data_IF_262832997514
#
_entry.id   IF_262832997514
#
_cell.length_a   1.000
_cell.length_b   1.000
_cell.length_c   1.000
_cell.angle_alpha   90.00
_cell.angle_beta   90.00
_cell.angle_gamma   90.00
#
_symmetry.space_group_name_H-M   'P 1'
#
loop_
_entity.id
_entity.type
_entity.pdbx_description
1 polymer ?
#
# COMPACT_ATOMS: atom_id res chain seq x y z
N UNK A 1 -29.36 -24.94 2.01
CA UNK A 1 -27.77 -24.84 2.14
C UNK A 1 -27.20 -23.53 1.86
N UNK A 2 -27.53 -22.73 3.01
CA UNK A 2 -27.57 -21.36 2.78
C UNK A 2 -25.94 -20.99 3.80
N UNK A 3 -24.60 -21.44 3.51
CA UNK A 3 -23.44 -20.75 4.44
C UNK A 3 -22.00 -20.98 3.54
N UNK A 4 -22.04 -20.33 2.84
CA UNK A 4 -20.71 -19.69 1.75
C UNK A 4 -20.60 -18.57 1.41
N UNK A 5 -20.19 -17.40 1.60
CA UNK A 5 -19.03 -16.30 1.19
C UNK A 5 -19.23 -15.23 1.89
N UNK A 6 -19.63 -15.16 3.55
CA UNK A 6 -18.75 -14.21 3.97
C UNK A 6 -17.81 -14.48 4.50
N UNK A 7 -16.31 -14.42 3.40
CA UNK A 7 -14.99 -14.76 3.99
C UNK A 7 -14.91 -14.10 5.64
N UNK A 8 -13.80 -15.00 5.96
CA UNK A 8 -13.68 -14.83 7.60
C UNK A 8 -12.95 -13.28 7.02
N UNK A 9 -13.11 -12.30 8.26
CA UNK A 9 -12.28 -11.20 8.17
C UNK A 9 -10.69 -11.22 8.94
N UNK A 10 -10.64 -12.38 9.70
CA UNK A 10 -9.32 -12.86 9.95
C UNK A 10 -7.93 -13.52 8.11
N UNK A 11 -9.16 -13.70 7.14
CA UNK A 11 -8.32 -14.26 5.82
C UNK A 11 -8.22 -12.93 5.34
N UNK A 12 -9.20 -11.96 5.06
CA UNK A 12 -8.63 -11.04 4.59
C UNK A 12 -7.57 -9.83 5.26
N UNK A 13 -7.43 -9.85 6.84
CA UNK A 13 -6.80 -9.32 7.51
C UNK A 13 -4.88 -10.27 7.08
N UNK A 14 -5.39 -11.52 7.51
CA UNK A 14 -3.63 -12.02 6.93
C UNK A 14 -3.37 -11.90 5.36
N UNK A 15 -4.13 -11.75 4.73
CA UNK A 15 -4.00 -11.02 3.35
C UNK A 15 -3.37 -9.52 3.11
N UNK A 16 -3.91 -8.82 3.89
CA UNK A 16 -3.69 -7.27 3.74
C UNK A 16 -2.27 -7.59 4.81
N UNK A 17 -1.53 -8.67 6.13
CA UNK A 17 -0.50 -8.31 5.83
C UNK A 17 0.56 -9.00 4.92
N UNK A 18 0.36 -10.27 4.86
CA UNK A 18 1.12 -10.40 2.95
C UNK A 18 1.42 -9.45 2.14
N UNK A 19 0.19 -8.36 1.61
CA UNK A 19 0.13 -6.73 1.08
C UNK A 19 1.47 -5.97 1.99
N UNK A 20 1.24 -5.83 2.56
CA UNK A 20 1.76 -4.68 3.71
C UNK A 20 3.49 -5.05 3.47
N UNK A 21 4.16 -6.52 3.36
CA UNK A 21 5.08 -6.77 3.47
C UNK A 21 5.31 -6.90 2.10
N UNK A 22 4.95 -7.14 1.29
CA UNK A 22 4.94 -6.80 -0.16
C UNK A 22 5.02 -5.81 -0.71
N UNK A 23 4.53 -4.41 -0.22
CA UNK A 23 4.92 -2.97 -0.20
C UNK A 23 6.08 -2.91 0.18
N UNK A 24 6.36 -3.45 1.63
CA UNK A 24 7.44 -2.60 2.36
C UNK A 24 9.09 -3.20 1.37
N UNK A 25 8.64 -4.29 0.66
CA UNK A 25 10.23 -4.96 0.12
C UNK A 25 10.08 -4.12 -1.22
N UNK A 26 8.79 -4.17 -2.04
CA UNK A 26 9.08 -3.06 -3.43
C UNK A 26 9.44 -1.96 -2.71
N UNK A 27 9.33 -0.99 -1.92
CA UNK A 27 10.35 0.24 -1.55
C UNK A 27 11.39 -0.12 -1.61
N UNK A 28 11.60 -0.96 -0.67
CA UNK A 28 12.96 -1.12 0.01
C UNK A 28 13.77 -2.07 -1.60
N UNK A 29 13.30 -2.33 -2.68
CA UNK A 29 13.99 -2.67 -3.99
C UNK A 29 14.18 -1.45 -4.59
N UNK A 30 13.24 -0.33 -4.51
CA UNK A 30 12.96 0.80 -4.99
C UNK A 30 14.29 1.69 -4.66
N UNK A 31 14.02 1.58 -3.32
CA UNK A 31 15.38 2.85 -2.55
C UNK A 31 16.72 2.21 -3.15
N UNK A 32 16.87 0.75 -3.35
CA UNK A 32 18.16 -0.04 -3.61
C UNK A 32 18.67 0.64 -5.04
N UNK A 33 17.52 0.54 -6.15
CA UNK A 33 18.02 0.16 -7.52
C UNK A 33 18.31 1.55 -8.19
N UNK A 34 18.75 2.60 -7.31
CA UNK A 34 18.79 4.21 -7.95
C UNK A 34 18.51 4.53 -8.92
N UNK A 35 17.26 3.97 -9.87
CA UNK A 35 16.58 4.63 -10.87
C UNK A 35 16.04 5.62 -11.07
N UNK A 36 16.05 6.16 -9.93
CA UNK A 36 14.62 7.15 -9.45
C UNK A 36 15.30 7.86 -8.39
N UNK A 37 16.63 8.99 -8.16
CA UNK A 37 17.21 9.33 -7.02
C UNK A 37 16.35 10.41 -6.99
N UNK A 38 15.02 10.92 -7.44
CA UNK A 38 14.42 12.27 -6.60
C UNK A 38 13.59 11.77 -5.81
N UNK A 39 12.71 10.30 -6.63
CA UNK A 39 11.85 9.86 -5.81
C UNK A 39 12.83 8.67 -4.20
N UNK A 40 13.52 8.72 -4.25
CA UNK A 40 14.30 8.05 -3.03
C UNK A 40 13.85 8.51 -1.59
N UNK A 41 13.65 9.96 -1.54
CA UNK A 41 13.06 10.00 0.03
C UNK A 41 11.59 9.59 0.33
N UNK A 42 10.92 9.47 -1.00
CA UNK A 42 9.03 9.05 -0.55
C UNK A 42 9.38 7.64 -0.54
N UNK A 43 9.79 6.95 -1.05
CA UNK A 43 10.36 5.52 -0.86
C UNK A 43 10.92 4.80 0.12
N UNK A 44 11.82 5.53 0.67
CA UNK A 44 12.19 5.11 2.13
C UNK A 44 10.96 5.52 2.99
N UNK A 45 10.26 6.62 2.71
CA UNK A 45 9.76 7.18 3.91
C UNK A 45 8.37 5.70 3.43
N UNK A 46 7.94 5.04 2.50
CA UNK A 46 6.74 4.30 2.09
C UNK A 46 7.37 2.83 2.37
N UNK A 47 8.68 2.82 2.51
CA UNK A 47 8.95 0.93 2.71
C UNK A 47 8.96 1.07 4.87
N UNK A 48 9.52 2.21 5.02
CA UNK A 48 9.25 2.13 6.75
C UNK A 48 7.75 2.12 7.09
N UNK A 49 7.47 2.82 6.81
CA UNK A 49 5.48 2.82 6.81
C UNK A 49 4.75 2.14 7.27
N UNK A 50 5.64 1.17 5.81
CA UNK A 50 4.70 -0.24 5.60
C UNK A 50 5.27 -1.14 6.52
N UNK A 51 6.63 -1.34 6.58
CA UNK A 51 6.91 -2.33 7.78
C UNK A 51 6.61 -1.67 9.03
N UNK A 52 6.60 -0.94 9.41
CA UNK A 52 6.19 -0.42 10.61
C UNK A 52 3.97 -0.71 10.81
N UNK A 53 3.72 -0.89 9.97
CA UNK A 53 2.16 -1.14 9.79
C UNK A 53 2.04 -2.40 9.64
N UNK A 54 3.15 -3.54 9.10
CA UNK A 54 2.65 -4.83 9.25
C UNK A 54 3.58 -5.35 10.45
N UNK A 55 4.51 -4.44 11.01
CA UNK A 55 4.55 -5.04 12.48
C UNK A 55 3.58 -5.33 13.66
N UNK A 56 3.23 -3.78 13.46
CA UNK A 56 1.64 -3.53 14.39
C UNK A 56 0.71 -4.56 13.96
N UNK A 57 0.54 -4.92 13.20
CA UNK A 57 -0.96 -6.12 12.31
C UNK A 57 -0.48 -7.25 12.76
N UNK A 58 0.86 -7.77 12.28
CA UNK A 58 1.26 -9.02 12.99
C UNK A 58 1.04 -9.32 14.59
N UNK A 59 1.61 -7.77 15.60
CA UNK A 59 1.01 -8.10 16.52
C UNK A 59 -0.11 -7.98 17.26
N UNK A 60 -1.46 -7.74 16.76
CA UNK A 60 -2.76 -7.40 16.85
C UNK A 60 -3.09 -8.75 16.42
N UNK A 61 -2.85 -9.13 15.06
CA UNK A 61 -3.11 -10.58 14.41
C UNK A 61 -2.73 -11.78 15.34
N UNK A 62 -1.84 -11.98 16.24
CA UNK A 62 -1.18 -13.20 17.36
C UNK A 62 -2.38 -12.38 18.53
N UNK A 63 -2.42 -11.29 18.62
CA UNK A 63 -3.42 -11.00 20.22
C UNK A 63 -4.95 -11.56 19.78
N UNK A 64 -5.58 -11.79 18.54
CA UNK A 64 -6.69 -11.91 18.84
C UNK A 64 -6.78 -13.03 17.77
N UNK A 65 -5.97 -13.97 17.56
CA UNK A 65 -5.86 -15.41 17.01
C UNK A 65 -5.03 -16.14 17.76
N UNK A 66 -4.34 -16.40 18.48
CA UNK A 66 -3.53 -16.88 19.18
C UNK A 66 -2.27 -17.54 17.97
N UNK A 67 -2.47 -16.71 16.59
CA UNK A 67 -1.46 -17.51 15.70
C UNK A 67 -0.52 -16.52 15.25
N UNK A 68 0.56 -16.29 14.45
CA UNK A 68 0.73 -15.47 13.84
C UNK A 68 0.50 -15.52 12.23
N UNK A 69 0.49 -14.57 10.66
CA UNK A 69 -0.33 -14.38 10.40
C UNK A 69 1.00 -15.27 9.08
N UNK A 70 0.81 -16.05 7.83
CA UNK A 70 1.55 -17.07 6.77
C UNK A 70 1.95 -15.42 5.88
N UNK A 71 3.11 -15.78 5.87
CA UNK A 71 3.59 -14.95 4.65
C UNK A 71 3.94 -15.43 3.40
N UNK A 72 3.63 -17.12 3.37
CA UNK A 72 3.19 -17.47 2.32
C UNK A 72 2.82 -17.85 1.42
N UNK A 73 1.46 -17.26 1.62
CA UNK A 73 0.05 -17.41 1.18
C UNK A 73 -0.46 -16.72 -0.42
N UNK A 74 0.37 -16.69 -1.00
CA UNK A 74 -0.17 -15.81 -2.56
C UNK A 74 1.13 -16.23 -3.29
N UNK A 75 1.11 -16.64 -4.60
CA UNK A 75 1.50 -17.15 -6.06
C UNK A 75 1.94 -15.35 -5.84
N UNK A 76 3.36 -15.15 -6.35
CA UNK A 76 4.01 -14.11 -6.97
C UNK A 76 3.56 -13.28 -7.84
N UNK A 77 2.55 -13.16 -8.41
CA UNK A 77 1.74 -12.59 -9.43
C UNK A 77 0.84 -11.68 -9.34
N UNK A 78 -0.19 -12.40 -7.83
CA UNK A 78 -1.51 -11.45 -7.52
C UNK A 78 -1.29 -10.31 -6.36
N UNK A 79 -0.13 -9.58 -6.20
CA UNK A 79 0.03 -9.08 -4.93
C UNK A 79 0.05 -7.49 -5.49
N UNK A 80 -0.06 -6.14 -5.32
CA UNK A 80 -0.84 -4.94 -5.30
C UNK A 80 0.12 -4.25 -5.80
N UNK A 81 1.67 -4.78 -5.17
CA UNK A 81 2.96 -3.68 -5.87
C UNK A 81 3.86 -4.20 -6.45
N UNK A 82 3.82 -5.49 -6.67
CA UNK A 82 4.43 -6.42 -7.92
C UNK A 82 4.91 -5.48 -9.10
N UNK A 83 3.63 -5.22 -9.91
CA UNK A 83 3.76 -4.49 -10.83
C UNK A 83 4.24 -3.02 -10.69
N UNK A 84 4.27 -2.01 -9.88
CA UNK A 84 4.62 -0.95 -9.60
C UNK A 84 6.50 -1.18 -10.04
N UNK A 85 6.93 -2.05 -9.24
CA UNK A 85 8.34 -2.57 -9.46
C UNK A 85 9.19 -2.96 -10.45
N UNK A 86 8.17 -4.11 -11.28
CA UNK A 86 8.71 -4.35 -12.22
C UNK A 86 8.55 -3.18 -13.28
N UNK A 87 7.60 -2.62 -13.27
CA UNK A 87 7.76 -1.38 -14.35
C UNK A 87 8.73 -0.25 -13.82
N UNK A 88 8.94 0.03 -12.73
CA UNK A 88 9.95 1.40 -12.43
C UNK A 88 10.98 0.71 -12.67
N UNK A 89 11.56 -0.87 -12.15
CA UNK A 89 12.72 -0.93 -12.52
C UNK A 89 13.27 -1.76 -13.51
N UNK A 90 12.33 -1.67 -14.76
CA UNK A 90 12.71 -2.42 -16.62
C UNK A 90 12.10 -1.19 -17.26
N UNK A 91 11.37 -0.31 -16.91
CA UNK A 91 11.03 0.67 -18.36
C UNK A 91 11.82 2.20 -17.75
N UNK A 92 11.56 2.92 -19.04
CA UNK A 92 12.12 4.38 -19.16
C UNK A 92 10.71 4.95 -18.82
N UNK A 93 11.21 5.51 -17.73
CA UNK A 93 9.27 6.08 -17.00
C UNK A 93 9.43 7.14 -16.61
N UNK A 94 8.49 8.57 -17.39
CA UNK A 94 8.41 9.85 -17.07
C UNK A 94 8.28 9.83 -15.14
N UNK A 95 8.43 11.07 -14.31
CA UNK A 95 8.37 11.30 -13.45
C UNK A 95 7.17 11.44 -13.12
N UNK A 96 6.12 12.08 -13.71
CA UNK A 96 4.06 12.26 -14.18
C UNK A 96 4.12 10.28 -13.82
N UNK A 97 4.67 10.09 -14.82
CA UNK A 97 4.19 8.37 -14.75
C UNK A 97 4.18 7.36 -13.69
N UNK A 98 5.58 8.08 -13.35
CA UNK A 98 6.11 7.40 -11.78
C UNK A 98 5.16 7.76 -10.79
N UNK A 99 4.54 8.81 -10.31
CA UNK A 99 3.35 9.00 -9.48
C UNK A 99 2.30 8.19 -9.59
N UNK A 100 1.31 8.42 -11.44
CA UNK A 100 0.44 7.93 -11.46
C UNK A 100 0.26 6.65 -11.05
N UNK A 101 1.57 5.75 -10.95
CA UNK A 101 1.82 4.35 -10.88
C UNK A 101 1.72 4.24 -9.27
N UNK A 102 2.65 5.31 -8.87
CA UNK A 102 2.50 5.00 -6.97
C UNK A 102 0.69 5.50 -6.82
N UNK A 103 0.35 6.67 -7.19
CA UNK A 103 -1.32 6.82 -6.85
C UNK A 103 -2.54 5.65 -6.94
N UNK A 104 -2.01 4.70 -8.15
CA UNK A 104 -2.80 4.08 -8.57
C UNK A 104 -2.40 2.68 -7.52
N UNK A 105 -1.56 2.04 -7.32
CA UNK A 105 -1.62 1.04 -6.31
C UNK A 105 -1.77 1.39 -4.79
N UNK A 106 -1.25 2.55 -4.38
CA UNK A 106 -1.71 3.57 -3.17
C UNK A 106 -3.43 3.39 -2.99
N UNK A 107 -3.89 3.37 -3.86
CA UNK A 107 -5.51 3.71 -3.80
C UNK A 107 -5.95 2.54 -3.72
N UNK A 108 -5.28 1.10 -4.42
CA UNK A 108 -5.87 0.03 -4.11
C UNK A 108 -5.56 -0.89 -2.99
N UNK A 109 -4.32 -0.34 -2.18
CA UNK A 109 -4.06 -0.65 -1.12
C UNK A 109 -5.53 -0.32 0.20
N UNK A 110 -5.58 1.08 0.56
CA UNK A 110 -6.48 1.93 0.51
C UNK A 110 -7.97 1.43 0.68
N UNK A 111 -8.55 1.10 -0.50
CA UNK A 111 -9.37 -0.12 -0.90
C UNK A 111 -9.93 -0.99 -0.42
N UNK A 112 -8.48 -1.66 0.44
CA UNK A 112 -8.29 -3.02 0.54
C UNK A 112 -8.70 -3.09 2.11
N UNK A 113 -7.80 -1.64 3.01
CA UNK A 113 -8.46 -1.51 4.19
C UNK A 113 -9.74 -1.11 4.28
N UNK A 114 -10.46 -0.41 3.70
CA UNK A 114 -11.93 -0.01 3.64
C UNK A 114 -12.44 -0.63 3.35
N UNK A 115 -12.55 -2.31 2.48
CA UNK A 115 -12.77 -3.39 2.71
C UNK A 115 -13.22 -4.17 3.86
N UNK A 116 -12.08 -4.54 4.19
CA UNK A 116 -11.74 -5.26 5.84
C UNK A 116 -12.52 -4.25 6.82
N UNK A 117 -12.62 -2.75 6.84
CA UNK A 117 -13.33 -2.12 7.54
C UNK A 117 -15.06 -2.14 7.65
N UNK A 118 -15.35 -2.49 6.71
CA UNK A 118 -16.74 -2.91 6.56
C UNK A 118 -17.42 -4.09 6.99
N UNK A 119 -16.40 -4.76 8.07
CA UNK A 119 -16.89 -6.21 8.96
C UNK A 119 -17.21 -5.39 10.05
N UNK A 120 -18.78 -5.85 10.16
CA UNK A 120 -19.35 -5.45 11.29
C UNK A 120 -18.76 -6.84 12.97
N UNK A 121 -17.56 -7.36 12.73
CA UNK A 121 -17.41 -8.39 13.41
C UNK A 121 -15.78 -8.27 13.83
N UNK A 122 -15.22 -7.26 13.37
CA UNK A 122 -14.09 -6.75 14.03
C UNK A 122 -13.99 -6.23 14.99
N UNK A 123 -12.85 -6.89 15.95
CA UNK A 123 -12.41 -6.11 17.53
C UNK A 123 -11.81 -4.67 17.04
N UNK A 124 -12.38 -4.33 18.06
CA UNK A 124 -12.77 -2.60 18.68
C UNK A 124 -10.94 -2.43 18.59
N UNK A 125 -10.21 -2.99 18.77
CA UNK A 125 -8.50 -2.29 18.51
C UNK A 125 -7.95 -2.85 17.06
N UNK A 126 -8.61 -4.25 16.58
CA UNK A 126 -8.29 -3.91 15.16
C UNK A 126 -8.79 -2.87 14.42
N UNK A 127 -10.27 -2.89 14.60
CA UNK A 127 -10.96 -1.62 14.14
C UNK A 127 -10.00 -0.47 14.06
N UNK A 128 -9.54 0.21 15.11
CA UNK A 128 -9.03 1.01 15.47
C UNK A 128 -7.95 1.26 15.41
N UNK A 129 -6.84 0.46 14.86
CA UNK A 129 -5.78 0.29 14.03
C UNK A 129 -5.60 0.26 12.30
N UNK A 130 -6.66 -0.58 12.28
CA UNK A 130 -6.95 0.11 10.46
C UNK A 130 -7.49 1.08 10.46
N UNK A 131 -8.27 1.63 10.91
CA UNK A 131 -8.62 3.20 10.78
C UNK A 131 -7.71 4.23 10.76
N UNK A 132 -6.60 4.08 11.72
CA UNK A 132 -5.41 4.85 11.71
C UNK A 132 -4.62 4.75 10.74
N UNK A 133 -4.23 3.44 10.31
CA UNK A 133 -3.57 3.06 9.35
C UNK A 133 -4.17 3.77 7.82
N UNK A 134 -5.27 3.16 7.48
CA UNK A 134 -6.33 3.52 6.31
C UNK A 134 -5.66 5.46 6.54
N UNK A 135 -6.41 6.16 7.54
CA UNK A 135 -6.11 7.30 7.70
C UNK A 135 -5.18 8.05 6.99
N UNK A 136 -3.84 7.77 7.73
CA UNK A 136 -2.50 7.85 7.03
C UNK A 136 -2.49 7.36 5.53
N UNK A 137 -2.38 6.67 4.90
CA UNK A 137 -2.68 6.35 3.55
C UNK A 137 -3.51 7.54 2.94
N UNK A 138 -4.28 7.42 3.25
CA UNK A 138 -5.12 8.37 2.25
C UNK A 138 -4.91 9.46 2.60
N UNK A 139 -3.97 10.46 3.64
CA UNK A 139 -3.35 11.34 3.80
C UNK A 139 -2.45 11.54 2.96
N UNK A 140 -1.74 10.60 2.84
CA UNK A 140 -0.59 10.52 1.74
C UNK A 140 -0.48 10.50 0.58
N UNK A 141 -2.01 9.87 0.19
CA UNK A 141 -2.10 9.69 -1.31
C UNK A 141 -2.95 11.08 -1.85
N UNK A 142 -3.58 11.84 -0.82
CA UNK A 142 -3.96 13.29 -1.36
C UNK A 142 -2.96 13.93 -1.32
N UNK A 143 -1.93 14.39 -0.80
CA UNK A 143 -0.66 15.03 -0.79
C UNK A 143 0.39 14.72 -1.97
N UNK A 144 0.21 13.20 -2.19
CA UNK A 144 0.64 13.03 -3.56
C UNK A 144 0.02 13.32 -4.82
N UNK A 145 -1.43 12.81 -4.63
CA UNK A 145 -2.34 13.77 -5.47
C UNK A 145 -2.46 14.71 -6.11
N UNK A 146 -2.06 16.01 -5.24
CA UNK A 146 -2.20 17.38 -5.43
C UNK A 146 -0.80 17.80 -5.83
N UNK A 147 0.40 16.90 -5.42
CA UNK A 147 1.67 17.73 -5.72
C UNK A 147 1.81 16.94 -7.26
N UNK A 148 1.24 16.42 -7.30
CA UNK A 148 1.23 15.62 -9.28
C UNK A 148 0.50 16.77 -10.18
N UNK A 149 -0.57 17.43 -9.47
CA UNK A 149 -1.79 18.18 -10.29
C UNK A 149 -1.45 19.25 -10.33
N UNK A 150 -0.42 20.15 -9.05
CA UNK A 150 0.45 20.72 -9.31
C UNK A 150 1.34 21.05 -10.60
N UNK A 151 2.24 20.20 -10.54
CA UNK A 151 3.36 19.84 -11.53
C UNK A 151 2.43 19.85 -12.91
N UNK A 152 1.65 19.39 -13.24
CA UNK A 152 1.05 19.29 -14.85
C UNK A 152 0.70 20.80 -14.67
N UNK A 153 -0.23 21.91 -13.56
CA UNK A 153 -0.79 23.17 -14.12
C UNK A 153 0.74 24.19 -14.81
N UNK A 154 2.09 23.79 -13.71
CA UNK A 154 3.12 24.41 -13.77
C UNK A 154 3.59 24.47 -15.38
N UNK A 155 3.77 22.97 -15.71
CA UNK A 155 4.04 22.21 -17.05
C UNK A 155 3.15 23.38 -18.47
N UNK A 156 1.57 22.95 -18.05
CA UNK A 156 1.12 23.49 -19.00
C UNK A 156 1.45 25.53 -19.21
N UNK A 157 1.44 26.20 -18.37
CA UNK A 157 2.04 27.40 -18.21
C UNK A 157 3.30 27.60 -18.66
N UNK A 158 4.30 26.56 -18.62
CA UNK A 158 5.47 26.79 -19.12
C UNK A 158 5.87 27.14 -20.42
N UNK A 159 4.99 26.40 -21.27
CA UNK A 159 4.70 26.10 -22.93
C UNK A 159 4.19 27.32 -23.43
N UNK A 160 3.49 28.47 -22.77
CA UNK A 160 2.87 29.48 -23.26
C UNK A 160 4.19 30.58 -23.19
N UNK A 161 5.08 30.58 -23.38
CA UNK A 161 6.30 31.84 -23.44
C UNK A 161 7.39 31.66 -24.02
#
# INVERSE_FOLDING_TARGET
>A
MENTKKRDWRDKLELLFIELIAAEKVYGTLVQSDRHPHKRPYFKHRHFQYGTFANILNDEFLAITERRPTENRTGENDLIFQPLEQSLLTQSTSKEDIDAQILKVERIMILRYQEILTHGELPNTTNAILQSQAEELNNEWQMLKSNLRIDFHDHENSIEV
#
